data_IF_820202677361
#
_entry.id   IF_820202677361
#
_cell.length_a   1.000
_cell.length_b   1.000
_cell.length_c   1.000
_cell.angle_alpha   90.00
_cell.angle_beta   90.00
_cell.angle_gamma   90.00
#
_symmetry.space_group_name_H-M   'P 1'
#
loop_
_entity.id
_entity.type
_entity.pdbx_description
1 polymer ?
#
# COMPACT_ATOMS: atom_id res chain seq x y z
N UNK A 1 20.15 -27.98 -11.04
CA UNK A 1 19.02 -27.44 -11.60
C UNK A 1 19.14 -26.30 -12.17
N UNK A 2 18.95 -26.06 -13.29
CA UNK A 2 18.77 -24.84 -14.33
C UNK A 2 17.46 -23.62 -13.28
N UNK A 3 17.93 -22.40 -12.99
CA UNK A 3 16.64 -21.52 -12.41
C UNK A 3 15.58 -21.49 -13.05
N UNK A 4 15.54 -22.11 -14.87
CA UNK A 4 14.54 -22.04 -15.52
C UNK A 4 13.55 -23.27 -15.10
N UNK A 5 14.15 -24.18 -14.72
CA UNK A 5 13.36 -25.65 -14.38
C UNK A 5 12.36 -25.28 -13.01
N UNK A 6 13.83 -24.42 -12.52
CA UNK A 6 12.53 -23.80 -10.84
C UNK A 6 11.67 -23.40 -11.61
N UNK A 7 11.64 -22.11 -11.77
CA UNK A 7 10.67 -21.48 -12.21
C UNK A 7 9.67 -21.92 -13.18
N UNK A 8 9.62 -22.73 -13.80
CA UNK A 8 8.88 -23.63 -15.09
C UNK A 8 8.10 -24.73 -13.92
N UNK A 9 8.61 -25.32 -13.43
CA UNK A 9 8.26 -26.02 -12.23
C UNK A 9 7.16 -25.52 -11.86
N UNK A 10 7.93 -24.04 -10.92
CA UNK A 10 6.60 -23.10 -10.14
C UNK A 10 5.30 -22.88 -10.92
N UNK A 11 5.18 -22.79 -12.34
CA UNK A 11 4.55 -21.87 -13.11
C UNK A 11 3.65 -23.14 -13.17
N UNK A 12 3.84 -24.05 -13.76
CA UNK A 12 3.20 -25.34 -14.29
C UNK A 12 2.35 -25.77 -12.89
N UNK A 13 3.12 -26.02 -11.40
CA UNK A 13 2.53 -26.90 -10.23
C UNK A 13 1.99 -26.01 -9.26
N UNK A 14 2.21 -24.77 -9.40
CA UNK A 14 1.62 -23.54 -8.00
C UNK A 14 0.72 -22.58 -8.88
N UNK A 15 1.50 -21.65 -9.78
CA UNK A 15 1.10 -20.15 -9.78
C UNK A 15 -0.29 -20.43 -10.80
N UNK A 16 -0.09 -21.26 -12.70
CA UNK A 16 -1.23 -21.08 -13.04
C UNK A 16 -2.26 -21.45 -13.05
N UNK A 17 -2.21 -23.01 -11.79
CA UNK A 17 -3.84 -23.80 -11.60
C UNK A 17 -4.18 -22.81 -10.58
N UNK A 18 -3.53 -22.34 -9.47
CA UNK A 18 -4.11 -21.33 -8.54
C UNK A 18 -4.54 -20.14 -9.20
N UNK A 19 -3.88 -19.37 -10.14
CA UNK A 19 -4.57 -18.25 -10.84
C UNK A 19 -5.86 -18.50 -11.98
N UNK A 20 -5.97 -19.20 -12.09
CA UNK A 20 -6.93 -20.01 -13.06
C UNK A 20 -8.05 -20.64 -12.09
N UNK A 21 -7.91 -21.23 -11.15
CA UNK A 21 -8.61 -21.25 -9.92
C UNK A 21 -9.30 -19.72 -9.48
N UNK A 22 -8.97 -19.01 -9.04
CA UNK A 22 -8.87 -17.47 -8.67
C UNK A 22 -9.10 -16.65 -9.94
N UNK A 23 -9.28 -16.74 -10.94
CA UNK A 23 -9.51 -15.87 -11.72
C UNK A 23 -10.48 -14.68 -11.95
N UNK A 24 -11.61 -15.34 -11.54
CA UNK A 24 -12.98 -14.79 -11.98
C UNK A 24 -12.98 -14.39 -10.52
N UNK A 25 -12.13 -14.11 -9.28
CA UNK A 25 -12.47 -13.34 -8.18
C UNK A 25 -11.70 -11.94 -8.16
N UNK A 26 -10.46 -11.60 -9.35
CA UNK A 26 -10.22 -10.89 -9.35
C UNK A 26 -10.35 -9.92 -10.29
N UNK A 27 -10.32 -8.09 -9.79
CA UNK A 27 -10.79 -7.79 -11.04
C UNK A 27 -9.90 -7.54 -12.02
N UNK A 28 -9.89 -6.55 -13.17
CA UNK A 28 -9.15 -6.40 -13.88
C UNK A 28 -7.42 -5.69 -13.70
N UNK A 29 -7.64 -4.66 -13.15
CA UNK A 29 -6.14 -4.12 -12.43
C UNK A 29 -5.30 -5.10 -11.45
N UNK A 30 -5.98 -6.11 -10.72
CA UNK A 30 -5.23 -7.22 -10.14
C UNK A 30 -5.09 -8.55 -11.28
N UNK A 31 -5.70 -8.35 -12.08
CA UNK A 31 -5.45 -9.71 -12.97
C UNK A 31 -3.84 -8.91 -14.32
N UNK A 32 -4.00 -7.74 -14.65
CA UNK A 32 -3.20 -7.68 -15.31
C UNK A 32 -1.77 -7.36 -14.27
N UNK A 33 -1.61 -6.63 -13.17
CA UNK A 33 -0.34 -7.48 -12.00
C UNK A 33 -0.03 -8.45 -12.17
N UNK A 34 -1.01 -9.53 -12.42
CA UNK A 34 -0.65 -10.94 -11.84
C UNK A 34 -0.26 -11.58 -13.06
N UNK A 35 -0.86 -10.96 -14.39
CA UNK A 35 -0.06 -11.50 -15.74
C UNK A 35 1.48 -10.90 -16.07
N UNK A 36 1.66 -9.10 -15.64
CA UNK A 36 2.93 -9.15 -15.38
C UNK A 36 3.84 -9.16 -14.42
N UNK A 37 3.25 -10.00 -13.25
CA UNK A 37 4.13 -11.22 -12.15
C UNK A 37 4.37 -12.19 -12.90
N UNK A 38 3.77 -12.76 -13.31
CA UNK A 38 4.04 -14.02 -14.20
C UNK A 38 5.26 -13.81 -15.07
N UNK A 39 4.91 -12.70 -16.48
CA UNK A 39 5.97 -12.80 -16.95
C UNK A 39 7.68 -11.95 -16.77
N UNK A 40 7.61 -11.45 -15.64
CA UNK A 40 8.71 -11.04 -14.98
C UNK A 40 9.24 -12.53 -14.30
N UNK A 41 8.39 -13.35 -13.66
CA UNK A 41 9.05 -14.25 -13.15
C UNK A 41 9.88 -15.43 -13.60
N UNK A 42 9.23 -15.28 -15.42
CA UNK A 42 9.94 -15.92 -16.31
C UNK A 42 10.99 -15.68 -17.02
N UNK A 43 11.02 -14.81 -17.05
CA UNK A 43 12.20 -14.03 -17.19
C UNK A 43 13.41 -13.83 -16.18
N UNK A 44 13.49 -14.60 -14.91
CA UNK A 44 13.97 -14.93 -13.86
C UNK A 44 15.51 -16.14 -14.45
N UNK A 45 16.73 -15.19 -14.35
CA UNK A 45 17.95 -16.23 -14.76
C UNK A 45 18.65 -16.18 -13.02
N UNK A 46 18.42 -15.85 -12.20
CA UNK A 46 19.11 -15.72 -11.12
C UNK A 46 18.21 -16.49 -9.97
N UNK A 47 18.59 -16.58 -8.46
CA UNK A 47 17.67 -16.93 -7.34
C UNK A 47 17.09 -15.81 -7.03
N UNK A 48 17.92 -14.61 -7.24
CA UNK A 48 17.90 -13.54 -6.77
C UNK A 48 16.78 -12.71 -7.15
N UNK A 49 17.22 -12.29 -8.47
CA UNK A 49 15.60 -12.18 -9.34
C UNK A 49 14.22 -13.09 -8.98
N UNK A 50 14.94 -14.08 -8.72
CA UNK A 50 13.35 -15.02 -7.75
C UNK A 50 12.98 -14.45 -6.67
N UNK A 51 13.89 -14.28 -6.00
CA UNK A 51 13.05 -13.85 -4.84
C UNK A 51 13.03 -12.46 -4.68
N UNK A 52 12.91 -11.38 -5.47
CA UNK A 52 12.72 -10.16 -5.89
C UNK A 52 11.20 -10.23 -6.54
N UNK A 53 11.37 -11.30 -7.59
CA UNK A 53 9.97 -10.97 -8.01
C UNK A 53 9.13 -11.77 -7.11
N UNK A 54 8.95 -12.42 -6.46
CA UNK A 54 8.56 -12.97 -5.65
C UNK A 54 7.84 -12.71 -4.80
N UNK A 55 8.66 -11.44 -4.62
CA UNK A 55 8.03 -10.17 -3.28
C UNK A 55 7.06 -9.19 -3.80
N UNK A 56 6.74 -9.40 -5.50
CA UNK A 56 5.51 -8.93 -5.38
C UNK A 56 4.26 -9.23 -5.48
N UNK A 57 4.10 -11.00 -4.82
CA UNK A 57 2.99 -11.37 -4.40
C UNK A 57 2.54 -11.20 -3.23
N UNK A 58 3.36 -10.55 -2.54
CA UNK A 58 3.05 -9.94 -0.91
C UNK A 58 2.75 -8.64 -1.27
N UNK A 59 3.51 -7.81 -1.93
CA UNK A 59 2.96 -6.32 -2.16
C UNK A 59 1.63 -6.60 -3.18
N UNK A 60 1.40 -7.15 -3.74
CA UNK A 60 -0.52 -7.91 -4.46
C UNK A 60 -1.20 -7.66 -2.98
N UNK A 61 -0.57 -8.94 -2.53
CA UNK A 61 -1.71 -9.21 -1.14
C UNK A 61 -1.50 -8.16 -0.36
N UNK A 62 -0.97 -7.19 -0.02
CA UNK A 62 -1.06 -6.15 0.65
C UNK A 62 -1.86 -5.12 -0.18
N UNK A 63 -1.96 -4.71 -1.12
CA UNK A 63 -2.88 -4.07 -1.81
C UNK A 63 -4.06 -4.32 -2.45
N UNK A 64 -4.01 -5.59 -2.08
CA UNK A 64 -5.29 -6.59 -2.31
C UNK A 64 -6.77 -6.17 -1.66
N UNK A 65 -7.85 -5.82 -1.98
CA UNK A 65 -9.07 -5.85 -1.13
C UNK A 65 -9.03 -6.97 -0.27
N UNK A 66 -9.72 -7.11 1.14
CA UNK A 66 -10.12 -8.20 1.99
C UNK A 66 -10.55 -9.50 1.34
N UNK A 67 -11.40 -9.57 0.17
CA UNK A 67 -12.44 -10.47 0.01
C UNK A 67 -11.68 -11.37 -0.81
N UNK A 68 -10.47 -10.81 -1.44
CA UNK A 68 -9.02 -11.80 -2.21
C UNK A 68 -8.01 -12.08 -1.00
N UNK A 69 -7.88 -11.60 0.04
CA UNK A 69 -6.62 -11.83 0.65
C UNK A 69 -6.66 -13.09 1.09
N UNK A 70 -7.43 -13.87 1.53
CA UNK A 70 -7.55 -15.74 1.43
C UNK A 70 -7.02 -16.44 0.51
N UNK A 71 -7.17 -15.53 -1.09
CA UNK A 71 -6.58 -16.55 -1.77
C UNK A 71 -5.26 -16.51 -1.97
N UNK A 72 -4.18 -14.95 -1.47
CA UNK A 72 -2.72 -15.19 -1.55
C UNK A 72 -2.80 -15.40 -0.70
N UNK A 73 -3.28 -15.82 0.83
CA UNK A 73 -2.81 -16.79 1.85
C UNK A 73 -2.34 -18.17 1.52
N UNK A 74 -2.98 -18.90 0.71
CA UNK A 74 -2.82 -20.24 0.67
C UNK A 74 -1.68 -19.99 -0.86
N UNK A 75 -1.65 -18.74 -1.26
CA UNK A 75 -0.55 -19.20 -2.93
C UNK A 75 0.68 -19.14 -2.10
N UNK A 76 0.64 -18.04 -0.89
CA UNK A 76 2.08 -17.63 -0.22
C UNK A 76 2.90 -18.82 0.02
N UNK A 77 1.93 -19.46 0.68
CA UNK A 77 2.12 -20.90 1.48
C UNK A 77 2.55 -22.04 0.31
N UNK A 78 1.71 -22.16 -0.54
CA UNK A 78 2.67 -23.22 -1.81
C UNK A 78 3.57 -22.70 -2.33
N UNK A 79 3.84 -21.63 -2.23
CA UNK A 79 4.93 -21.15 -2.88
C UNK A 79 6.54 -20.59 -1.98
N UNK A 80 5.87 -20.54 -1.00
CA UNK A 80 7.60 -20.67 0.09
C UNK A 80 7.45 -22.24 0.34
N UNK A 81 6.68 -23.05 0.28
CA UNK A 81 7.07 -24.73 0.29
C UNK A 81 7.25 -25.39 -1.18
N UNK A 82 7.34 -24.91 -2.12
CA UNK A 82 7.83 -25.31 -3.23
C UNK A 82 9.15 -24.51 -3.26
N UNK A 83 9.89 -23.61 -2.92
CA UNK A 83 10.96 -23.07 -3.23
C UNK A 83 11.65 -23.70 -1.61
N UNK A 84 11.08 -23.65 -1.05
CA UNK A 84 12.00 -24.26 0.04
C UNK A 84 12.57 -25.53 -0.21
N UNK A 85 11.09 -26.23 -0.96
CA UNK A 85 12.18 -27.85 -1.66
C UNK A 85 13.19 -27.77 -2.27
N UNK A 86 13.16 -26.39 -2.93
CA UNK A 86 13.97 -26.29 -4.91
C UNK A 86 15.52 -25.78 -3.73
N UNK A 87 15.51 -25.70 -2.51
CA UNK A 87 16.64 -24.63 -1.83
C UNK A 87 17.01 -23.23 -1.51
N UNK A 88 15.60 -22.45 -2.32
CA UNK A 88 15.16 -21.04 -2.02
C UNK A 88 14.44 -20.83 -0.88
N UNK A 89 15.24 -20.13 0.10
CA UNK A 89 14.37 -19.49 1.17
C UNK A 89 13.75 -18.54 0.85
N UNK A 90 13.05 -18.58 1.17
CA UNK A 90 11.46 -17.42 1.13
C UNK A 90 11.34 -16.68 2.18
N UNK A 91 11.10 -15.80 2.64
CA UNK A 91 10.61 -15.53 4.84
C UNK A 91 9.39 -14.57 4.13
N UNK A 92 8.44 -15.15 3.91
CA UNK A 92 7.26 -14.26 3.74
C UNK A 92 6.78 -14.44 5.36
N UNK A 93 6.70 -14.82 6.18
CA UNK A 93 6.51 -14.77 7.55
C UNK A 93 6.67 -13.39 7.99
N UNK A 94 8.08 -13.30 7.95
CA UNK A 94 8.66 -11.77 8.11
C UNK A 94 7.98 -10.32 7.35
N UNK A 95 7.58 -10.66 6.17
CA UNK A 95 7.15 -9.99 5.16
C UNK A 95 5.21 -9.42 5.63
N UNK A 96 4.86 -10.77 5.58
CA UNK A 96 3.92 -10.73 6.51
C UNK A 96 3.19 -10.15 7.70
N UNK A 97 4.72 -9.88 8.71
CA UNK A 97 4.39 -9.61 10.12
C UNK A 97 3.87 -8.23 10.16
N UNK A 98 2.76 -8.02 10.96
CA UNK A 98 2.28 -6.56 10.52
C UNK A 98 2.92 -5.95 12.37
N UNK A 99 3.23 -4.51 11.89
CA UNK A 99 3.49 -3.59 13.17
C UNK A 99 2.39 -2.65 12.96
N UNK A 100 2.36 -2.19 14.63
CA UNK A 100 1.26 -1.08 15.12
C UNK A 100 1.86 0.50 14.70
N UNK A 101 1.04 1.48 14.02
CA UNK A 101 1.58 2.23 13.62
C UNK A 101 1.17 3.63 14.48
N UNK A 102 1.23 4.23 14.78
CA UNK A 102 0.52 5.59 15.23
C UNK A 102 0.85 6.46 14.71
N UNK A 103 -0.27 7.09 13.81
CA UNK A 103 0.13 8.21 13.10
C UNK A 103 -0.83 9.20 14.29
N UNK A 104 0.35 10.60 14.46
CA UNK A 104 -0.35 11.73 14.56
C UNK A 104 -0.31 12.97 13.95
N UNK A 105 -1.98 14.08 14.24
CA UNK A 105 -1.49 14.88 13.22
C UNK A 105 -1.39 16.12 13.72
N UNK A 106 -0.89 16.95 13.48
CA UNK A 106 -0.59 18.04 13.91
C UNK A 106 -1.12 19.28 13.24
N UNK A 107 -1.25 20.79 13.37
CA UNK A 107 -1.43 21.78 12.35
C UNK A 107 0.44 22.28 12.66
N UNK A 108 0.63 23.35 11.90
CA UNK A 108 1.94 24.34 11.84
C UNK A 108 1.88 25.15 13.44
N UNK A 109 0.98 25.12 14.04
CA UNK A 109 1.29 25.66 15.73
C UNK A 109 1.30 24.52 16.79
N UNK A 110 1.46 22.95 15.89
CA UNK A 110 1.81 22.19 16.97
C UNK A 110 0.55 21.63 17.55
N UNK A 111 -0.95 22.48 17.12
CA UNK A 111 -1.82 21.94 18.12
C UNK A 111 -2.69 20.22 16.80
N UNK A 112 -3.10 19.60 17.77
CA UNK A 112 -3.59 18.76 17.41
C UNK A 112 -4.62 18.81 16.46
N UNK A 113 -4.93 18.05 15.33
CA UNK A 113 -6.10 18.16 14.13
C UNK A 113 -6.83 16.96 14.13
N UNK A 114 -8.05 16.81 14.74
CA UNK A 114 -9.27 16.23 14.85
C UNK A 114 -9.75 15.74 13.62
N UNK A 115 -10.22 14.74 13.38
CA UNK A 115 -11.12 14.67 11.91
C UNK A 115 -10.27 14.62 10.69
N UNK A 116 -9.00 14.97 11.29
CA UNK A 116 -8.09 14.85 9.52
C UNK A 116 -8.95 13.74 8.87
N UNK A 117 -8.78 13.63 7.69
CA UNK A 117 -8.59 12.11 6.72
C UNK A 117 -7.21 11.69 6.32
N UNK A 118 -7.31 10.56 6.88
CA UNK A 118 -6.06 10.11 6.46
C UNK A 118 -6.80 8.86 5.66
N UNK A 119 -5.70 8.83 4.28
CA UNK A 119 -5.64 7.91 3.42
C UNK A 119 -4.32 7.29 3.27
N UNK A 120 -3.80 5.88 3.61
CA UNK A 120 -2.65 5.04 3.50
C UNK A 120 -2.81 4.44 1.73
N UNK A 121 -1.73 5.03 1.21
CA UNK A 121 -1.19 3.88 -0.18
C UNK A 121 -0.22 3.28 -0.08
N UNK A 122 -0.34 1.67 -0.77
CA UNK A 122 0.97 1.23 -0.61
C UNK A 122 1.16 1.20 -2.35
N UNK A 123 2.42 1.27 -2.96
CA UNK A 123 2.32 0.86 -4.21
C UNK A 123 1.83 1.67 -5.32
N UNK A 124 0.78 2.61 -4.97
CA UNK A 124 -0.01 3.49 -5.65
C UNK A 124 -1.45 2.64 -5.50
N UNK A 125 -1.45 1.90 -4.86
CA UNK A 125 -3.16 1.55 -4.20
C UNK A 125 -3.49 1.50 -2.75
N UNK A 126 -4.53 2.34 -2.99
CA UNK A 126 -5.34 2.82 -1.74
C UNK A 126 -5.61 1.66 -0.75
N UNK A 127 -5.47 1.32 0.43
CA UNK A 127 -5.02 -0.10 1.02
C UNK A 127 -5.98 0.03 2.62
N UNK A 128 -6.10 1.99 2.49
CA UNK A 128 -6.76 1.99 3.86
C UNK A 128 -7.29 3.44 3.96
N UNK A 129 -7.84 3.61 4.61
CA UNK A 129 -8.84 5.22 4.43
C UNK A 129 -9.10 5.08 5.95
N UNK A 130 -9.08 6.54 6.22
CA UNK A 130 -9.94 6.71 7.74
C UNK A 130 -10.20 8.40 8.41
N UNK A 131 -10.37 7.97 9.64
CA UNK A 131 -10.59 10.28 10.37
C UNK A 131 -9.45 9.79 11.67
N UNK A 132 -8.72 11.16 11.83
CA UNK A 132 -8.05 11.32 13.71
C UNK A 132 -8.51 11.24 14.48
N UNK A 133 -8.60 10.67 15.44
CA UNK A 133 -9.58 10.69 16.80
C UNK A 133 -9.32 11.97 16.71
N UNK A 134 -10.33 12.76 18.52
CA UNK A 134 -10.11 13.77 18.87
C UNK A 134 -8.55 13.93 19.83
N UNK A 135 -7.82 13.26 19.52
CA UNK A 135 -6.39 13.60 19.83
C UNK A 135 -5.42 13.84 19.03
N UNK A 136 -6.21 13.88 17.87
CA UNK A 136 -5.66 14.14 16.21
C UNK A 136 -4.53 12.62 16.22
N UNK A 137 -4.72 11.45 16.66
CA UNK A 137 -3.92 10.27 16.48
C UNK A 137 -5.11 9.37 15.65
N UNK A 138 -4.17 8.31 14.72
CA UNK A 138 -5.34 7.12 14.52
C UNK A 138 -3.66 6.09 14.68
N UNK A 139 -4.40 4.63 14.76
CA UNK A 139 -3.31 3.48 15.22
C UNK A 139 -3.70 2.71 14.12
N UNK A 140 -3.17 1.94 13.60
CA UNK A 140 -3.62 1.29 12.42
C UNK A 140 -2.21 -0.29 11.98
N UNK A 141 -2.81 -1.28 11.87
CA UNK A 141 -1.77 -2.25 11.92
C UNK A 141 -1.01 -2.52 10.10
N UNK A 142 0.39 -2.45 9.88
CA UNK A 142 0.86 -2.46 8.97
C UNK A 142 1.71 -3.68 8.71
N UNK A 143 2.09 -4.17 7.15
CA UNK A 143 2.63 -4.65 7.00
C UNK A 143 4.16 -4.14 6.74
N UNK A 144 5.67 -5.02 6.53
CA UNK A 144 6.65 -4.10 5.94
C UNK A 144 6.49 -3.34 5.21
N UNK A 145 7.36 -2.71 4.53
CA UNK A 145 7.17 -1.78 3.24
C UNK A 145 7.07 -0.52 3.35
N UNK A 146 7.45 -0.22 2.03
CA UNK A 146 6.95 1.71 1.98
C UNK A 146 5.51 1.62 1.24
N UNK A 147 5.39 2.65 2.29
CA UNK A 147 3.77 3.18 2.61
C UNK A 147 4.17 4.97 1.99
N UNK A 148 2.92 5.77 1.03
CA UNK A 148 2.40 7.18 1.34
C UNK A 148 1.37 7.38 2.03
N UNK A 149 1.58 8.59 2.88
CA UNK A 149 0.27 8.89 3.82
C UNK A 149 -0.14 10.43 3.35
N UNK A 150 -1.33 10.08 3.06
CA UNK A 150 -2.04 11.44 3.01
C UNK A 150 -2.82 11.66 4.13
N UNK A 151 -2.54 12.85 4.68
CA UNK A 151 -3.24 13.49 5.45
C UNK A 151 -3.83 14.72 5.39
N UNK A 152 -4.96 15.46 5.21
CA UNK A 152 -5.74 16.34 5.02
C UNK A 152 -7.13 16.66 5.64
N UNK A 153 -7.38 17.86 5.62
CA UNK A 153 -8.49 18.37 6.75
C UNK A 153 -8.93 19.63 5.54
N UNK A 154 -10.31 20.15 5.51
CA UNK A 154 -11.00 20.89 4.63
C UNK A 154 -12.11 21.58 5.87
N UNK A 155 -12.11 22.73 6.32
CA UNK A 155 -13.08 23.69 6.97
C UNK A 155 -13.19 24.66 6.20
N UNK A 156 -14.45 25.10 7.07
CA UNK A 156 -15.22 26.50 6.00
C UNK A 156 -14.10 27.44 5.78
N UNK A 157 -13.05 28.16 6.58
CA UNK A 157 -12.15 29.01 6.63
C UNK A 157 -10.47 28.30 5.92
N UNK A 158 -10.46 27.25 6.02
CA UNK A 158 -9.25 26.56 5.66
C UNK A 158 -9.15 25.53 5.40
N UNK A 159 -8.25 24.38 4.43
CA UNK A 159 -7.85 23.59 4.81
C UNK A 159 -6.59 23.41 4.61
N UNK A 160 -5.83 22.16 5.18
CA UNK A 160 -4.44 21.55 5.00
C UNK A 160 -4.30 20.47 4.25
N UNK A 161 -3.19 19.97 3.86
CA UNK A 161 -2.49 18.65 3.04
C UNK A 161 -1.22 18.49 3.34
N UNK A 162 -1.06 17.70 3.61
CA UNK A 162 0.67 16.91 3.40
C UNK A 162 0.53 15.41 3.32
N UNK A 163 1.74 15.07 2.90
CA UNK A 163 1.77 13.68 1.77
C UNK A 163 3.30 13.36 2.51
N UNK A 164 3.37 12.43 3.32
CA UNK A 164 4.74 11.68 3.85
C UNK A 164 4.53 10.20 3.39
N UNK A 165 6.26 10.09 3.03
CA UNK A 165 6.39 8.54 3.01
C UNK A 165 6.70 8.11 4.77
N UNK A 166 6.63 6.86 4.24
CA UNK A 166 6.57 5.96 5.93
C UNK A 166 7.20 4.58 5.44
N UNK A 167 8.37 3.96 5.96
CA UNK A 167 9.03 3.01 5.88
C UNK A 167 8.90 2.38 7.10
N UNK A 168 7.89 1.07 6.97
CA UNK A 168 7.75 -0.19 8.10
C UNK A 168 9.08 -1.40 7.99
N UNK A 169 9.48 -1.17 9.06
CA UNK A 169 9.35 -0.87 10.27
C UNK A 169 10.17 0.35 10.60
N UNK A 170 9.91 1.53 11.09
CA UNK A 170 10.88 2.67 11.68
C UNK A 170 10.67 2.49 13.18
N UNK A 171 12.42 2.60 13.82
CA UNK A 171 11.98 3.21 15.07
C UNK A 171 11.28 4.05 15.49
N UNK A 172 10.64 3.80 16.49
CA UNK A 172 9.98 4.79 17.10
C UNK A 172 8.44 4.44 16.32
N UNK A 173 7.41 3.92 17.15
CA UNK A 173 6.16 3.10 16.40
C UNK A 173 4.82 4.73 16.47
N UNK A 174 4.99 5.94 16.43
CA UNK A 174 4.64 7.32 16.37
C UNK A 174 5.34 7.84 15.32
N UNK A 175 4.63 7.97 14.30
CA UNK A 175 4.55 9.05 12.46
C UNK A 175 3.65 10.24 13.24
N UNK A 176 4.60 11.33 13.30
CA UNK A 176 4.37 12.83 13.23
C UNK A 176 4.14 13.04 12.07
N UNK A 177 2.71 13.71 11.39
CA UNK A 177 2.87 14.26 10.38
C UNK A 177 2.18 15.81 10.53
N UNK A 178 2.24 17.19 10.22
CA UNK A 178 2.73 18.27 10.27
C UNK A 178 1.13 18.51 8.83
N UNK A 179 0.22 19.05 9.11
CA UNK A 179 -0.48 19.57 8.21
C UNK A 179 -0.44 21.63 8.46
N UNK A 180 -0.24 21.99 6.83
CA UNK A 180 0.10 23.49 6.93
C UNK A 180 -1.17 24.13 6.81
N UNK A 181 -1.74 24.92 7.47
CA UNK A 181 -2.99 25.59 7.02
C UNK A 181 -3.29 26.59 5.93
N UNK A 182 -3.81 26.83 5.18
CA UNK A 182 -4.00 27.54 3.99
C UNK A 182 -5.51 28.02 3.66
N UNK A 183 -5.72 29.06 4.29
CA UNK A 183 -7.16 29.91 3.76
C UNK A 183 -7.80 30.10 2.80
N UNK A 184 -9.16 29.53 2.92
CA UNK A 184 -9.94 29.80 2.24
C UNK A 184 -10.31 31.41 1.37
N UNK A 185 -9.69 32.04 0.66
CA UNK A 185 -10.24 33.32 0.42
C UNK A 185 -11.33 32.70 -0.23
N UNK A 186 -12.80 33.78 0.15
CA UNK A 186 -13.58 33.78 -0.90
C UNK A 186 -13.30 34.67 -2.04
N UNK A 187 -12.76 34.29 -3.32
CA UNK A 187 -12.98 35.35 -4.09
C UNK A 187 -14.03 36.39 -4.53
N UNK A 188 -14.16 37.50 -3.32
CA UNK A 188 -15.33 38.28 -3.87
C UNK A 188 -14.95 38.92 -4.82
N UNK A 189 -15.26 38.72 -5.84
CA UNK A 189 -15.63 39.20 -7.36
C UNK A 189 -15.42 40.90 -7.29
N UNK A 190 -14.76 41.74 -7.53
CA UNK A 190 -15.66 42.96 -7.41
C UNK A 190 -16.37 43.74 -8.49
N UNK A 191 -17.49 43.96 -7.40
CA UNK A 191 -18.77 44.74 -8.02
C UNK A 191 -17.98 45.68 -8.63
N UNK A 192 -18.10 45.50 -10.28
CA UNK A 192 -17.71 46.69 -11.37
C UNK A 192 -18.51 47.63 -11.33
N UNK A 193 -18.42 48.85 -10.25
CA UNK A 193 -19.29 50.03 -10.41
C UNK A 193 -19.66 50.54 -11.83
N UNK A 194 -20.74 50.53 -12.42
CA UNK A 194 -21.39 51.08 -13.49
C UNK A 194 -20.54 52.22 -13.07
N UNK A 195 -19.39 52.72 -14.16
CA UNK A 195 -19.72 54.27 -14.89
C UNK A 195 -20.63 54.85 -14.93
N UNK A 196 -21.63 55.50 -14.56
CA UNK A 196 -22.98 56.19 -15.54
C UNK A 196 -21.96 57.09 -16.38
N UNK A 197 -22.02 57.33 -17.71
CA UNK A 197 -21.77 58.44 -18.29
C UNK A 197 -23.07 59.06 -19.03
#
# INVERSE_FOLDING_TARGET
MKIQDIVWGYMRSIYNPWLSTNWNKFDKRLREDLILFRDKLYGCSSVDEIRENIKTLVRLYISSPDNVKECFIEMLKKTEEYYKKNSIELDFSRMLKQYKVTIIVKDDENRVVKSAQITVMYNGREIWKGITSENGKITLDLNEGRYTIFASLSEEEWYGLNIVELNIPQEGEEKLIIIKRHPKYETIKPILKERKH
#
